data_IF_079984201727
#
_entry.id   IF_079984201727
#
_cell.length_a   1.000
_cell.length_b   1.000
_cell.length_c   1.000
_cell.angle_alpha   90.00
_cell.angle_beta   90.00
_cell.angle_gamma   90.00
#
_symmetry.space_group_name_H-M   'P 1'
#
loop_
_entity.id
_entity.type
_entity.pdbx_description
1 polymer ?
#
# COMPACT_ATOMS: atom_id res chain seq x y z
N UNK A 1 28.21 -9.65 30.24
CA UNK A 1 27.62 -9.85 29.19
C UNK A 1 25.95 -9.35 29.39
N UNK A 2 26.13 -7.99 29.98
CA UNK A 2 24.62 -7.15 30.27
C UNK A 2 24.93 -5.49 29.41
N UNK A 3 24.33 -5.16 28.50
CA UNK A 3 24.15 -3.91 28.51
C UNK A 3 24.64 -3.79 26.67
N UNK A 4 23.61 -3.81 26.08
CA UNK A 4 23.05 -3.83 24.75
C UNK A 4 21.58 -4.19 24.32
N UNK A 5 20.73 -2.65 25.43
CA UNK A 5 19.39 -2.11 24.54
C UNK A 5 19.59 -0.60 26.21
N UNK A 6 20.17 -0.07 25.06
CA UNK A 6 19.81 1.20 25.46
C UNK A 6 20.44 2.81 24.35
N UNK A 7 19.63 3.38 24.07
CA UNK A 7 19.73 4.34 22.92
C UNK A 7 19.07 3.92 21.52
N UNK A 8 18.07 4.34 21.39
CA UNK A 8 16.87 4.97 20.65
C UNK A 8 15.53 5.32 20.89
N UNK A 9 15.47 6.27 21.61
CA UNK A 9 13.90 6.67 21.88
C UNK A 9 13.87 7.46 22.59
N UNK A 10 14.73 8.71 22.13
CA UNK A 10 14.74 10.31 22.45
C UNK A 10 14.95 11.12 21.79
N UNK A 11 14.01 11.11 20.75
CA UNK A 11 13.91 12.23 19.77
C UNK A 11 12.28 12.39 19.15
N UNK A 12 11.83 13.38 19.56
CA UNK A 12 10.51 13.80 18.63
C UNK A 12 8.99 13.37 19.14
N UNK A 13 8.94 13.87 20.58
CA UNK A 13 7.78 14.31 21.26
C UNK A 13 7.61 15.59 21.58
N UNK A 14 7.17 16.61 20.59
CA UNK A 14 7.20 18.56 20.94
C UNK A 14 6.98 18.85 19.82
N UNK A 15 5.85 19.18 18.89
CA UNK A 15 5.84 20.40 18.62
C UNK A 15 3.73 20.17 18.03
N UNK A 16 2.92 20.79 19.22
CA UNK A 16 1.86 21.54 19.45
C UNK A 16 0.56 20.16 18.25
N UNK A 17 -0.19 19.97 19.20
CA UNK A 17 -1.45 19.50 19.48
C UNK A 17 -2.70 19.99 20.66
N UNK A 18 -3.03 21.22 20.79
CA UNK A 18 -3.90 21.23 22.34
C UNK A 18 -4.82 19.92 22.64
N UNK A 19 -4.70 19.06 23.54
CA UNK A 19 -5.27 18.15 24.03
C UNK A 19 -5.34 16.86 23.42
N UNK A 20 -4.21 16.36 23.68
CA UNK A 20 -4.09 14.87 23.22
C UNK A 20 -4.40 14.09 24.46
N UNK A 21 -5.71 13.27 24.70
CA UNK A 21 -6.35 12.44 25.55
C UNK A 21 -4.88 10.90 25.58
N UNK A 22 -4.66 11.10 27.28
CA UNK A 22 -3.29 9.99 27.45
C UNK A 22 -3.84 9.00 26.53
N UNK A 23 -3.37 8.43 25.73
CA UNK A 23 -3.17 6.93 25.40
C UNK A 23 -2.51 6.12 25.81
N UNK A 24 -3.98 5.66 27.33
CA UNK A 24 -3.68 3.95 27.92
C UNK A 24 -3.33 3.09 27.41
N UNK A 25 -3.97 2.40 26.33
CA UNK A 25 -3.62 1.79 25.62
C UNK A 25 -2.31 1.55 25.51
N UNK A 26 -1.26 2.80 24.72
CA UNK A 26 -0.18 2.33 24.42
C UNK A 26 1.10 2.32 25.55
N UNK A 27 0.49 3.12 26.56
CA UNK A 27 1.46 3.27 27.45
C UNK A 27 1.07 2.02 28.50
N UNK A 28 0.00 1.07 28.51
CA UNK A 28 0.40 -0.37 29.07
C UNK A 28 1.17 -1.17 28.61
N UNK A 29 0.95 -0.97 26.69
CA UNK A 29 1.47 -2.39 26.23
C UNK A 29 3.16 -2.00 25.86
N UNK A 30 3.68 -0.45 25.86
CA UNK A 30 4.65 0.16 26.12
C UNK A 30 5.83 -0.52 27.58
N UNK A 31 5.07 -0.75 28.72
CA UNK A 31 5.37 -1.34 30.03
C UNK A 31 5.26 -2.96 29.95
N UNK A 32 4.39 -3.43 29.44
CA UNK A 32 4.18 -4.94 29.14
C UNK A 32 5.93 -5.29 28.29
N UNK A 33 5.56 -4.88 26.71
CA UNK A 33 6.69 -5.43 26.16
C UNK A 33 8.02 -5.21 26.65
N UNK A 34 8.54 -3.89 27.71
CA UNK A 34 9.76 -3.68 28.26
C UNK A 34 9.78 -4.78 29.83
N UNK A 35 8.80 -5.31 29.72
CA UNK A 35 9.08 -6.74 31.03
C UNK A 35 9.11 -5.45 32.46
N UNK A 36 8.57 -4.25 31.98
CA UNK A 36 7.63 -3.53 33.54
C UNK A 36 6.31 -3.72 34.21
N UNK A 37 6.48 -5.18 33.94
CA UNK A 37 5.02 -5.80 34.78
C UNK A 37 4.36 -5.35 36.05
N UNK A 38 5.26 -5.26 36.82
CA UNK A 38 4.65 -4.34 38.39
C UNK A 38 4.63 -3.13 38.25
N UNK A 39 5.14 -2.09 37.14
CA UNK A 39 4.52 -0.67 36.96
C UNK A 39 3.62 -1.46 35.89
N UNK A 40 3.03 -2.19 34.86
CA UNK A 40 1.82 -2.35 33.69
C UNK A 40 0.66 -2.71 34.64
N UNK A 41 0.93 -3.66 35.62
CA UNK A 41 0.29 -4.11 36.62
C UNK A 41 -0.77 -3.12 37.52
N UNK A 42 -0.24 -1.88 37.71
CA UNK A 42 -0.47 -1.24 38.71
C UNK A 42 -0.98 -0.04 38.07
N UNK A 43 -0.66 0.17 37.15
CA UNK A 43 -1.06 0.97 35.99
C UNK A 43 -2.27 0.49 35.16
N UNK A 44 -2.26 -0.53 34.76
CA UNK A 44 -3.68 -1.24 34.52
C UNK A 44 -4.83 -0.99 35.82
N UNK A 45 -4.68 -1.10 37.24
CA UNK A 45 -5.52 -1.41 38.16
C UNK A 45 -6.33 -0.08 38.29
N UNK A 46 -5.48 0.62 37.94
CA UNK A 46 -5.96 2.23 37.62
C UNK A 46 -6.37 3.33 36.80
N UNK A 47 -6.43 2.62 35.64
CA UNK A 47 -6.55 2.59 34.30
C UNK A 47 -7.95 1.98 33.45
N UNK A 48 -7.33 0.54 33.94
CA UNK A 48 -8.52 -0.53 33.42
C UNK A 48 -9.84 -0.18 32.61
N UNK A 49 -10.49 0.98 33.27
CA UNK A 49 -11.86 1.35 32.57
C UNK A 49 -11.48 2.43 31.40
N UNK A 50 -10.83 2.36 31.17
CA UNK A 50 -10.14 3.72 30.41
C UNK A 50 -9.20 2.83 28.81
N UNK A 51 -9.06 1.56 29.25
CA UNK A 51 -7.97 0.64 28.35
C UNK A 51 -9.61 -0.43 27.73
N UNK A 52 -9.33 -0.27 26.20
CA UNK A 52 -10.53 -0.35 25.46
C UNK A 52 -9.87 -1.61 24.11
N UNK A 53 -8.88 -1.73 24.29
CA UNK A 53 -8.28 -1.93 22.88
C UNK A 53 -8.33 -3.51 23.36
N UNK A 54 -8.69 -4.59 22.28
CA UNK A 54 -9.01 -5.71 23.28
C UNK A 54 -7.50 -6.78 22.89
N UNK A 55 -6.47 -6.29 22.07
CA UNK A 55 -4.83 -6.48 21.98
C UNK A 55 -4.50 -6.33 23.16
N UNK A 56 -4.32 -4.84 23.47
CA UNK A 56 -3.98 -4.29 25.14
C UNK A 56 -4.26 -5.49 26.30
N UNK A 57 -5.52 -5.65 26.21
CA UNK A 57 -6.33 -6.69 27.39
C UNK A 57 -5.65 -7.74 27.52
N UNK A 58 -5.97 -8.68 25.97
CA UNK A 58 -5.47 -9.82 25.84
C UNK A 58 -3.62 -9.98 26.42
N UNK A 59 -2.95 -9.19 25.81
CA UNK A 59 -1.51 -8.81 25.70
C UNK A 59 -1.10 -8.56 27.58
N UNK A 60 -2.22 -8.31 28.61
CA UNK A 60 -1.90 -7.82 29.72
C UNK A 60 -2.03 -8.72 29.97
N UNK A 61 -3.25 -9.67 30.05
CA UNK A 61 -3.74 -11.08 30.73
C UNK A 61 -2.58 -12.34 30.52
N UNK A 62 -2.21 -12.23 29.31
CA UNK A 62 -1.09 -12.76 28.70
C UNK A 62 0.56 -12.59 29.38
N UNK A 63 0.79 -12.12 29.46
CA UNK A 63 2.30 -11.67 29.94
C UNK A 63 2.25 -11.14 31.04
N UNK A 64 1.25 -11.08 32.50
CA UNK A 64 1.03 -10.86 33.60
C UNK A 64 1.05 -12.45 34.12
N UNK A 65 -0.07 -13.17 33.39
CA UNK A 65 0.17 -15.08 33.39
C UNK A 65 1.81 -15.10 33.75
N UNK A 66 2.61 -14.90 32.68
CA UNK A 66 3.64 -15.46 32.61
C UNK A 66 4.64 -14.66 34.21
N UNK A 67 4.26 -13.53 34.04
CA UNK A 67 5.14 -13.04 35.29
C UNK A 67 4.72 -13.41 36.80
N UNK A 68 3.57 -13.67 37.13
CA UNK A 68 2.91 -13.85 38.22
C UNK A 68 3.04 -15.46 38.54
N UNK A 69 3.74 -15.97 37.31
CA UNK A 69 4.43 -17.60 37.84
C UNK A 69 2.99 -18.70 37.43
N UNK A 70 1.73 -18.44 36.69
CA UNK A 70 0.61 -19.07 36.10
C UNK A 70 1.08 -19.43 34.76
N UNK A 71 2.00 -20.70 34.70
CA UNK A 71 2.27 -21.62 33.28
C UNK A 71 0.97 -22.02 32.77
N UNK A 72 0.12 -22.11 33.48
CA UNK A 72 -1.23 -22.95 32.96
C UNK A 72 -1.99 -21.63 32.44
N UNK A 73 -2.22 -20.86 33.38
CA UNK A 73 -3.16 -19.34 32.22
C UNK A 73 -1.87 -18.75 30.89
N UNK A 74 -1.25 -19.14 31.27
CA UNK A 74 -0.25 -18.30 29.96
C UNK A 74 -0.23 -19.61 28.65
N UNK A 75 0.05 -20.99 28.97
CA UNK A 75 -0.06 -21.64 28.14
C UNK A 75 -1.64 -21.80 27.27
N UNK A 76 -2.29 -21.73 28.26
CA UNK A 76 -4.06 -21.59 27.96
C UNK A 76 -4.37 -20.47 27.21
N UNK A 77 -3.45 -19.17 27.01
CA UNK A 77 -3.37 -18.06 26.40
C UNK A 77 -2.85 -18.04 25.03
N UNK A 78 -1.61 -18.73 25.34
CA UNK A 78 -0.95 -18.32 23.98
C UNK A 78 -1.23 -18.35 22.67
N UNK A 79 -1.61 -19.91 22.25
CA UNK A 79 -2.61 -20.15 21.25
C UNK A 79 -3.93 -19.02 20.91
N UNK A 80 -4.30 -18.76 21.51
CA UNK A 80 -5.58 -18.08 21.63
C UNK A 80 -4.92 -16.48 21.04
N UNK A 81 -4.36 -15.95 21.45
CA UNK A 81 -3.34 -15.10 21.17
C UNK A 81 -3.07 -14.78 20.01
N UNK A 82 -2.48 -16.22 19.39
CA UNK A 82 -1.60 -16.13 18.05
C UNK A 82 -2.34 -16.33 17.68
N UNK A 83 -3.50 -17.14 17.26
CA UNK A 83 -5.03 -17.25 16.64
C UNK A 83 -5.35 -16.00 16.03
N UNK A 84 -5.28 -14.96 17.03
CA UNK A 84 -6.03 -13.62 17.12
C UNK A 84 -5.18 -12.40 16.35
N UNK A 85 -4.13 -12.25 16.77
CA UNK A 85 -3.21 -11.22 16.56
C UNK A 85 -1.72 -11.33 15.46
N UNK A 86 -1.53 -12.75 15.68
CA UNK A 86 -0.74 -12.91 14.75
C UNK A 86 -1.02 -12.65 13.06
N UNK A 87 -0.29 -12.30 12.12
CA UNK A 87 -0.88 -11.87 10.85
C UNK A 87 -1.30 -10.35 10.60
N UNK A 88 -2.04 -9.61 11.68
CA UNK A 88 -2.97 -9.02 12.18
C UNK A 88 -2.59 -7.61 12.99
N UNK A 89 -2.06 -8.35 14.30
CA UNK A 89 -1.27 -7.00 14.70
C UNK A 89 0.72 -6.74 15.19
N UNK A 90 0.93 -8.41 14.91
CA UNK A 90 2.12 -8.85 14.79
C UNK A 90 2.81 -10.03 14.23
N UNK A 91 3.95 -10.15 13.51
CA UNK A 91 4.41 -11.45 12.54
C UNK A 91 5.91 -11.82 13.25
N UNK A 92 6.36 -12.71 12.62
CA UNK A 92 7.77 -13.67 13.13
C UNK A 92 8.65 -12.99 13.97
N UNK A 93 8.86 -11.82 13.77
CA UNK A 93 9.77 -11.03 14.70
C UNK A 93 9.34 -11.01 15.93
N UNK A 94 7.89 -10.85 16.61
CA UNK A 94 7.49 -11.29 17.77
C UNK A 94 7.70 -12.25 18.68
N UNK A 95 7.82 -13.84 17.95
CA UNK A 95 7.76 -15.18 18.27
C UNK A 95 9.46 -14.90 19.22
N UNK A 96 10.44 -14.63 18.47
CA UNK A 96 11.85 -14.37 19.62
C UNK A 96 11.58 -13.83 20.94
N UNK A 97 10.69 -12.81 21.24
CA UNK A 97 10.43 -12.40 22.11
C UNK A 97 9.37 -13.45 23.63
N UNK A 98 8.19 -13.92 22.43
CA UNK A 98 7.51 -14.69 22.89
C UNK A 98 8.27 -16.17 24.03
N UNK A 99 9.31 -16.94 22.93
CA UNK A 99 10.51 -17.33 23.69
C UNK A 99 10.84 -17.18 24.10
N UNK A 100 11.82 -16.19 24.31
CA UNK A 100 12.47 -15.56 25.46
C UNK A 100 11.86 -15.44 26.98
N UNK A 101 10.45 -15.39 26.90
CA UNK A 101 10.09 -14.79 28.57
C UNK A 101 10.45 -15.97 29.48
N UNK A 102 10.15 -16.88 29.43
CA UNK A 102 10.59 -18.19 30.36
C UNK A 102 11.87 -18.27 30.58
N UNK A 103 13.04 -17.87 29.44
CA UNK A 103 14.12 -18.22 29.42
C UNK A 103 14.90 -17.23 30.58
N UNK A 104 14.37 -15.76 29.93
CA UNK A 104 14.93 -14.72 30.93
C UNK A 104 14.42 -14.72 32.15
N UNK A 105 13.44 -15.48 32.84
CA UNK A 105 13.31 -15.91 34.10
C UNK A 105 14.04 -17.41 34.60
N UNK A 106 14.99 -17.66 33.89
CA UNK A 106 15.70 -18.92 34.81
C UNK A 106 14.68 -20.13 34.45
N UNK A 107 13.48 -20.28 33.91
CA UNK A 107 12.35 -21.65 33.65
C UNK A 107 12.96 -22.05 32.36
N UNK A 108 13.65 -23.15 32.17
CA UNK A 108 14.33 -23.41 30.76
C UNK A 108 12.67 -24.80 30.91
N UNK A 109 12.16 -25.20 31.65
CA UNK A 109 11.55 -25.76 31.37
C UNK A 109 10.01 -25.53 30.60
N UNK A 110 9.35 -24.36 31.32
CA UNK A 110 8.43 -23.79 30.44
C UNK A 110 8.91 -22.90 29.41
N UNK A 111 10.14 -22.69 29.48
CA UNK A 111 11.08 -21.45 27.59
C UNK A 111 10.88 -23.11 26.90
N UNK A 112 10.90 -24.02 27.13
CA UNK A 112 10.63 -25.11 26.08
C UNK A 112 9.29 -25.64 25.34
N UNK A 113 8.61 -26.09 26.82
CA UNK A 113 7.32 -25.70 26.28
C UNK A 113 6.61 -24.79 25.63
N UNK A 114 6.61 -23.51 26.31
CA UNK A 114 6.97 -21.88 25.01
C UNK A 114 6.76 -21.94 23.32
N UNK A 115 8.48 -22.78 23.38
CA UNK A 115 8.97 -22.91 22.25
C UNK A 115 7.90 -23.97 21.44
N UNK A 116 7.44 -24.95 21.91
CA UNK A 116 6.61 -26.20 21.37
C UNK A 116 5.70 -25.92 20.53
N UNK A 117 4.83 -25.41 21.69
CA UNK A 117 3.57 -24.35 21.19
C UNK A 117 3.72 -23.24 19.92
N UNK A 118 4.67 -22.45 20.22
CA UNK A 118 4.81 -21.56 18.64
C UNK A 118 5.84 -22.12 17.62
N UNK A 119 6.18 -22.96 17.53
CA UNK A 119 7.03 -23.79 16.59
C UNK A 119 5.88 -24.56 15.63
N UNK A 120 4.97 -25.21 16.33
CA UNK A 120 3.82 -25.84 16.25
C UNK A 120 2.49 -25.34 15.39
N UNK A 121 2.83 -23.76 15.64
CA UNK A 121 1.58 -22.91 15.21
C UNK A 121 2.40 -22.14 14.08
N UNK A 122 3.65 -22.22 14.28
CA UNK A 122 4.31 -21.29 13.05
C UNK A 122 4.20 -22.76 11.69
N UNK A 123 4.78 -23.80 12.10
CA UNK A 123 4.20 -25.20 11.18
C UNK A 123 2.68 -25.24 10.34
N UNK A 124 1.88 -25.12 11.36
CA UNK A 124 0.54 -24.54 10.52
C UNK A 124 0.20 -23.81 9.89
N UNK A 125 0.46 -22.52 10.30
CA UNK A 125 0.69 -21.09 9.81
C UNK A 125 1.49 -21.41 8.18
N UNK A 126 2.47 -22.11 8.03
CA UNK A 126 3.55 -22.50 7.39
C UNK A 126 2.33 -23.24 6.37
N UNK A 127 1.77 -24.40 6.56
CA UNK A 127 1.03 -25.76 5.92
C UNK A 127 -0.26 -25.05 5.45
N UNK A 128 -0.86 -23.73 6.01
CA UNK A 128 -2.13 -23.07 5.69
C UNK A 128 -1.94 -22.15 4.82
N UNK A 129 -0.32 -21.62 4.85
CA UNK A 129 0.00 -20.71 3.63
C UNK A 129 0.24 -21.62 2.71
N UNK A 130 0.45 -23.26 2.10
CA UNK A 130 1.06 -23.89 1.42
C UNK A 130 -0.39 -24.22 1.00
N UNK A 131 -1.06 -24.56 1.43
CA UNK A 131 -2.72 -25.17 1.45
C UNK A 131 -3.46 -24.01 0.43
N UNK A 132 -3.37 -22.79 0.81
CA UNK A 132 -4.06 -21.61 0.17
C UNK A 132 -3.01 -21.86 -1.21
N UNK A 133 -2.10 -21.26 -1.46
CA UNK A 133 -0.97 -21.65 -2.39
C UNK A 133 -1.38 -22.80 -3.53
N UNK A 134 -1.66 -23.91 -2.70
CA UNK A 134 -1.96 -24.86 -3.42
C UNK A 134 -3.15 -25.17 -4.17
N UNK A 135 -4.47 -24.33 -3.23
CA UNK A 135 -5.98 -24.26 -3.65
C UNK A 135 -5.88 -23.35 -4.44
N UNK A 136 -5.41 -21.76 -4.48
CA UNK A 136 -4.90 -20.86 -5.51
C UNK A 136 -4.60 -21.57 -6.72
N UNK A 137 -3.31 -22.77 -6.68
CA UNK A 137 -2.84 -23.66 -7.91
C UNK A 137 -3.76 -24.16 -8.66
N UNK A 138 -4.37 -25.13 -7.44
CA UNK A 138 -5.78 -25.49 -8.14
C UNK A 138 -6.79 -25.51 -8.12
N UNK A 139 -7.30 -24.04 -8.41
CA UNK A 139 -8.66 -23.01 -9.07
C UNK A 139 -8.15 -21.95 -10.14
N UNK A 140 -6.87 -22.69 -10.24
CA UNK A 140 -6.55 -21.91 -12.19
C UNK A 140 -7.20 -22.59 -13.14
N UNK A 141 -8.30 -22.34 -13.18
CA UNK A 141 -9.29 -22.26 -14.35
C UNK A 141 -10.08 -20.95 -14.53
N UNK A 142 -8.94 -19.95 -14.53
CA UNK A 142 -9.43 -18.67 -14.77
C UNK A 142 -11.40 -18.88 -14.90
N UNK A 143 -11.50 -18.52 -14.20
CA UNK A 143 -13.11 -17.90 -14.09
C UNK A 143 -13.41 -16.72 -15.41
N UNK A 144 -13.84 -17.01 -16.58
CA UNK A 144 -13.94 -16.76 -17.96
C UNK A 144 -15.39 -16.07 -17.93
N UNK A 145 -16.07 -16.13 -16.83
CA UNK A 145 -17.38 -15.53 -16.84
C UNK A 145 -17.74 -14.31 -15.86
N UNK A 146 -19.30 -13.77 -16.41
CA UNK A 146 -19.14 -12.35 -16.00
C UNK A 146 -19.09 -12.47 -13.99
N UNK A 147 -18.53 -11.40 -13.72
CA UNK A 147 -18.02 -11.18 -12.50
C UNK A 147 -19.15 -10.87 -11.68
N UNK A 148 -20.21 -9.99 -12.55
CA UNK A 148 -21.31 -9.73 -11.52
C UNK A 148 -22.56 -11.23 -11.28
N UNK A 149 -22.75 -11.76 -12.35
CA UNK A 149 -23.03 -13.57 -12.56
C UNK A 149 -21.99 -14.00 -11.19
N UNK A 150 -20.69 -13.96 -11.21
CA UNK A 150 -20.04 -15.01 -9.97
C UNK A 150 -20.74 -14.46 -8.45
N UNK A 151 -20.78 -12.82 -8.14
CA UNK A 151 -21.16 -12.31 -7.33
C UNK A 151 -22.65 -12.84 -6.84
N UNK A 152 -23.25 -12.47 -7.56
CA UNK A 152 -24.83 -12.80 -7.81
C UNK A 152 -24.57 -14.20 -7.11
N UNK A 153 -24.07 -15.30 -7.49
CA UNK A 153 -24.19 -16.69 -7.06
C UNK A 153 -23.47 -16.90 -5.62
N UNK A 154 -22.47 -15.87 -5.30
CA UNK A 154 -21.74 -15.81 -4.03
C UNK A 154 -23.02 -14.97 -2.86
N UNK A 155 -23.94 -14.05 -3.33
CA UNK A 155 -24.82 -13.45 -3.34
C UNK A 155 -23.35 -12.22 -2.18
N UNK A 156 -22.99 -11.67 -3.14
CA UNK A 156 -21.90 -10.25 -2.67
C UNK A 156 -22.56 -9.41 -3.56
N UNK A 157 -22.63 -7.83 -2.87
CA UNK A 157 -22.88 -6.85 -3.50
C UNK A 157 -21.56 -6.34 -4.09
N UNK A 158 -21.44 -6.07 -5.65
CA UNK A 158 -20.09 -5.39 -6.04
C UNK A 158 -20.66 -3.94 -6.03
N UNK A 159 -19.59 -2.96 -5.74
CA UNK A 159 -19.34 -1.79 -5.91
C UNK A 159 -19.60 -1.16 -7.29
N UNK A 160 -19.71 0.29 -7.68
CA UNK A 160 -19.61 0.86 -8.35
C UNK A 160 -18.31 0.70 -9.14
N UNK A 161 -17.58 0.76 -10.10
CA UNK A 161 -16.18 0.90 -10.95
C UNK A 161 -16.12 2.40 -10.74
N UNK A 162 -14.78 3.08 -10.57
CA UNK A 162 -13.56 2.39 -10.89
C UNK A 162 -13.22 1.90 -9.49
N UNK A 163 -12.47 0.47 -9.51
CA UNK A 163 -12.23 -0.39 -8.18
C UNK A 163 -10.54 -0.46 -8.19
N UNK A 164 -10.18 0.41 -7.35
CA UNK A 164 -8.79 0.06 -6.65
C UNK A 164 -8.40 -1.06 -5.79
N UNK A 165 -8.17 -2.24 -6.92
CA UNK A 165 -7.99 -3.23 -6.28
C UNK A 165 -7.17 -3.31 -5.30
N UNK A 166 -5.92 -2.87 -4.86
CA UNK A 166 -4.82 -2.36 -4.01
C UNK A 166 -4.41 -1.31 -3.91
N UNK A 167 -4.53 -0.86 -2.35
CA UNK A 167 -3.42 0.55 -2.54
C UNK A 167 -2.29 0.52 -2.03
N UNK A 168 -0.89 0.62 -2.18
CA UNK A 168 0.53 0.43 -1.70
C UNK A 168 0.64 2.33 -1.33
N UNK A 169 1.34 2.24 -0.11
CA UNK A 169 1.99 3.55 0.64
C UNK A 169 3.53 3.42 0.93
N UNK A 170 4.06 3.56 0.09
CA UNK A 170 5.95 4.19 1.17
C UNK A 170 5.64 5.40 1.84
N UNK A 171 5.39 5.31 2.86
CA UNK A 171 5.84 6.52 3.24
C UNK A 171 7.36 7.06 3.40
N UNK A 172 7.78 8.05 3.36
CA UNK A 172 9.04 8.73 3.30
C UNK A 172 9.40 9.16 4.61
N UNK A 173 10.50 9.28 5.04
CA UNK A 173 11.30 9.47 6.15
C UNK A 173 11.00 11.11 6.32
N UNK A 174 11.32 11.66 4.79
CA UNK A 174 11.24 12.95 5.01
C UNK A 174 10.39 13.41 3.36
N UNK A 175 10.06 14.97 2.84
CA UNK A 175 9.78 15.19 1.63
C UNK A 175 10.95 14.98 0.98
N UNK A 176 11.22 14.98 -0.30
CA UNK A 176 12.01 15.19 -1.12
C UNK A 176 12.15 16.63 -1.73
N UNK A 177 13.04 17.58 -1.10
CA UNK A 177 13.00 19.06 -1.96
C UNK A 177 13.78 18.50 -3.14
N UNK A 178 13.52 20.40 -3.82
CA UNK A 178 13.86 20.22 -5.26
C UNK A 178 14.17 18.70 -5.95
N UNK A 179 13.10 18.23 -5.96
CA UNK A 179 12.78 16.82 -6.62
C UNK A 179 13.15 16.94 -8.06
N UNK A 180 14.25 15.89 -8.44
CA UNK A 180 14.68 16.23 -9.97
C UNK A 180 14.30 14.89 -10.84
N UNK A 181 13.95 13.89 -9.77
CA UNK A 181 13.63 12.58 -10.40
C UNK A 181 13.67 11.61 -9.69
N UNK A 182 12.28 10.40 -9.84
CA UNK A 182 12.24 9.54 -8.90
C UNK A 182 12.06 8.21 -10.05
N UNK A 183 12.21 6.95 -10.03
CA UNK A 183 12.26 6.02 -10.68
C UNK A 183 11.65 5.04 -9.77
N UNK A 184 10.57 3.82 -10.18
CA UNK A 184 9.81 2.87 -9.88
C UNK A 184 10.11 1.81 -10.84
N UNK A 185 10.51 0.72 -10.30
CA UNK A 185 10.13 -0.70 -11.22
C UNK A 185 9.07 -1.40 -10.92
N UNK A 186 8.33 -1.68 -11.98
CA UNK A 186 7.05 -2.72 -11.98
C UNK A 186 7.57 -3.89 -12.53
N UNK A 187 7.18 -5.26 -12.20
CA UNK A 187 7.18 -6.68 -12.73
C UNK A 187 5.56 -6.87 -12.93
N UNK A 188 5.11 -7.46 -13.83
CA UNK A 188 4.06 -8.21 -14.80
C UNK A 188 4.29 -9.21 -15.68
N UNK A 189 3.53 -10.40 -14.34
CA UNK A 189 4.02 -11.94 -14.44
C UNK A 189 3.15 -12.14 -16.15
N UNK A 190 2.76 -11.89 -16.91
CA UNK A 190 1.83 -11.95 -17.64
C UNK A 190 1.67 -11.14 -19.01
N UNK A 191 1.23 -11.18 -20.14
CA UNK A 191 0.47 -9.93 -21.10
C UNK A 191 -1.15 -9.76 -20.41
N UNK A 192 -1.82 -8.62 -20.47
CA UNK A 192 -3.15 -8.52 -20.13
C UNK A 192 -3.61 -7.74 -21.00
N UNK A 193 -4.84 -8.84 -21.79
CA UNK A 193 -5.81 -7.73 -22.57
C UNK A 193 -6.44 -6.13 -22.76
N UNK A 194 -6.49 -5.81 -23.60
CA UNK A 194 -7.04 -4.39 -23.57
C UNK A 194 -8.67 -3.97 -23.42
N UNK A 195 -9.14 -5.40 -23.34
CA UNK A 195 -10.42 -5.43 -22.82
C UNK A 195 -10.61 -5.36 -21.23
N UNK A 196 -9.33 -5.60 -20.35
CA UNK A 196 -10.09 -5.68 -19.21
C UNK A 196 -9.61 -4.57 -18.45
N UNK A 197 -9.46 -3.20 -19.12
CA UNK A 197 -9.10 -1.85 -18.22
C UNK A 197 -8.36 -1.66 -17.03
N UNK A 198 -7.41 -2.60 -17.09
CA UNK A 198 -6.31 -2.41 -15.89
C UNK A 198 -5.77 -1.14 -16.00
N UNK A 199 -5.56 -0.30 -14.63
CA UNK A 199 -4.67 0.80 -14.65
C UNK A 199 -3.71 -0.17 -13.45
N UNK A 200 -2.31 -0.35 -13.88
CA UNK A 200 -1.08 -0.20 -12.72
C UNK A 200 -0.17 1.23 -12.63
N UNK A 201 -0.73 2.25 -11.45
CA UNK A 201 -0.25 3.73 -11.38
C UNK A 201 0.92 3.54 -10.08
N UNK A 202 1.99 3.17 -10.36
CA UNK A 202 3.24 3.21 -9.28
C UNK A 202 3.05 4.70 -8.85
N UNK A 203 2.54 5.84 -9.59
CA UNK A 203 2.93 6.92 -8.43
C UNK A 203 1.97 7.59 -8.55
N UNK A 204 1.36 8.25 -7.42
CA UNK A 204 0.23 9.40 -6.97
C UNK A 204 0.78 9.64 -5.86
N UNK A 205 0.71 11.16 -5.89
CA UNK A 205 0.90 11.79 -4.93
C UNK A 205 0.90 13.46 -5.03
N UNK A 206 1.89 14.41 -4.94
CA UNK A 206 1.47 15.85 -5.08
C UNK A 206 3.23 16.56 -4.64
N UNK A 207 3.13 17.15 -6.34
CA UNK A 207 3.97 18.45 -6.31
C UNK A 207 3.65 20.14 -6.01
N UNK A 208 4.59 20.41 -4.85
CA UNK A 208 3.80 21.70 -4.07
C UNK A 208 2.49 21.69 -3.62
N UNK A 209 1.65 20.64 -3.59
CA UNK A 209 0.20 21.26 -3.27
C UNK A 209 -0.29 20.38 -4.56
N UNK A 210 -0.19 20.34 -5.51
CA UNK A 210 -0.59 19.92 -6.82
C UNK A 210 -0.44 18.26 -7.13
N UNK A 211 -2.00 17.81 -6.52
CA UNK A 211 -2.23 16.20 -6.88
C UNK A 211 -1.88 15.21 -8.19
N UNK A 212 -1.26 14.61 -8.43
CA UNK A 212 -0.89 13.77 -9.88
C UNK A 212 -1.35 12.35 -9.50
N UNK A 213 -1.44 11.78 -10.81
CA UNK A 213 -1.25 9.99 -10.67
C UNK A 213 -0.54 9.78 -12.00
N UNK A 214 0.49 8.65 -12.05
CA UNK A 214 1.98 8.67 -13.17
C UNK A 214 1.77 6.86 -13.37
N UNK A 215 1.11 6.25 -14.69
CA UNK A 215 1.21 4.83 -15.17
C UNK A 215 0.51 4.33 -16.12
N UNK A 216 0.49 3.58 -16.18
CA UNK A 216 0.42 2.68 -17.80
C UNK A 216 -0.93 1.74 -17.31
N UNK A 217 -1.43 2.06 -18.60
CA UNK A 217 -2.67 1.28 -18.74
C UNK A 217 -3.21 0.18 -19.95
N UNK A 218 -4.34 -0.67 -19.41
CA UNK A 218 -4.42 -1.34 -21.07
C UNK A 218 -5.41 -0.97 -21.84
N UNK A 219 -6.00 0.38 -21.64
CA UNK A 219 -6.53 0.73 -22.90
C UNK A 219 -6.80 2.61 -22.41
N UNK A 220 -5.86 3.22 -22.60
CA UNK A 220 -5.71 4.78 -22.44
C UNK A 220 -6.68 5.23 -23.97
N UNK A 221 -7.52 6.38 -23.43
CA UNK A 221 -8.50 7.34 -24.10
C UNK A 221 -7.84 8.47 -24.21
N UNK A 222 -8.49 9.51 -25.01
CA UNK A 222 -7.81 11.04 -24.76
C UNK A 222 -8.67 11.85 -26.12
N UNK A 223 -8.30 12.79 -26.42
CA UNK A 223 -7.89 13.59 -27.65
C UNK A 223 -6.52 13.62 -28.08
N UNK A 224 -6.78 13.81 -29.00
CA UNK A 224 -5.26 13.78 -30.14
C UNK A 224 -5.13 15.26 -30.48
N UNK A 225 -6.06 16.37 -30.20
CA UNK A 225 -5.49 17.87 -30.33
C UNK A 225 -6.21 18.38 -28.80
N UNK A 226 -5.56 20.03 -28.79
CA UNK A 226 -6.09 20.64 -27.84
C UNK A 226 -7.43 20.97 -27.67
N UNK A 227 -8.01 21.17 -28.86
CA UNK A 227 -9.35 21.20 -29.42
C UNK A 227 -10.41 20.75 -28.74
N UNK A 228 -10.50 19.44 -28.71
CA UNK A 228 -10.90 18.08 -27.90
C UNK A 228 -11.98 17.81 -28.73
N UNK A 229 -11.79 17.58 -30.19
CA UNK A 229 -13.06 17.90 -30.96
C UNK A 229 -13.58 16.36 -31.15
N UNK A 230 -12.80 15.45 -30.94
CA UNK A 230 -13.09 14.04 -31.08
C UNK A 230 -12.35 13.37 -30.08
N UNK A 231 -12.62 12.09 -28.81
CA UNK A 231 -12.00 11.35 -28.26
C UNK A 231 -11.75 10.55 -29.13
N UNK A 232 -10.50 9.57 -28.53
CA UNK A 232 -10.80 8.23 -29.31
C UNK A 232 -10.11 7.27 -28.16
N UNK A 233 -9.60 5.41 -28.37
CA UNK A 233 -9.10 4.90 -27.88
C UNK A 233 -7.23 4.78 -28.50
N UNK A 234 -6.91 4.48 -27.97
CA UNK A 234 -5.22 4.50 -27.89
C UNK A 234 -4.48 3.28 -27.33
N UNK A 235 -5.34 2.04 -27.07
CA UNK A 235 -5.03 1.03 -26.77
C UNK A 235 -4.10 0.86 -25.34
N UNK A 236 -3.10 -0.07 -25.06
CA UNK A 236 -2.21 0.21 -24.09
C UNK A 236 -1.14 0.98 -24.17
N UNK A 237 -1.08 1.71 -23.21
CA UNK A 237 -0.34 3.19 -23.26
C UNK A 237 -0.08 3.67 -21.20
N UNK A 238 0.82 4.89 -21.58
CA UNK A 238 0.78 5.25 -20.24
C UNK A 238 0.17 6.51 -20.15
N UNK A 239 -0.05 6.92 -18.77
CA UNK A 239 -0.91 7.82 -18.83
C UNK A 239 -0.53 8.70 -17.41
N UNK A 240 -0.33 10.38 -17.55
CA UNK A 240 0.50 11.10 -16.43
C UNK A 240 -1.23 12.08 -16.42
N UNK A 241 -1.64 12.62 -14.99
CA UNK A 241 -2.61 13.39 -15.02
C UNK A 241 -1.92 14.40 -13.97
N UNK A 242 -2.76 15.53 -13.84
CA UNK A 242 -2.85 16.61 -12.15
C UNK A 242 -3.95 17.00 -12.06
N UNK A 243 -4.49 17.20 -10.61
CA UNK A 243 -5.01 18.59 -10.88
C UNK A 243 -5.15 19.67 -10.26
N UNK A 244 -6.15 20.67 -10.21
CA UNK A 244 -6.02 22.07 -9.75
C UNK A 244 -5.47 22.00 -8.61
N UNK A 245 -5.07 22.98 -8.18
CA UNK A 245 -4.55 22.41 -6.64
C UNK A 245 -5.82 22.76 -5.57
N UNK A 246 -6.63 23.62 -6.06
CA UNK A 246 -7.91 23.11 -5.08
C UNK A 246 -8.99 22.42 -5.82
N UNK A 247 -8.99 21.22 -6.62
CA UNK A 247 -9.69 20.89 -7.02
C UNK A 247 -10.90 21.20 -7.96
N UNK A 248 -11.08 22.52 -7.75
CA UNK A 248 -12.58 23.13 -8.32
C UNK A 248 -12.58 24.29 -9.22
N UNK A 249 -10.79 24.51 -9.23
CA UNK A 249 -10.54 25.89 -10.50
C UNK A 249 -10.26 25.08 -11.93
N UNK A 250 -10.61 25.16 -12.66
CA UNK A 250 -10.63 24.71 -14.61
C UNK A 250 -9.62 24.89 -14.56
N UNK A 251 -8.71 23.81 -14.82
CA UNK A 251 -7.31 23.79 -15.19
C UNK A 251 -7.04 22.78 -17.05
N UNK A 252 -6.60 24.02 -18.00
CA UNK A 252 -7.04 23.79 -19.53
C UNK A 252 -5.71 22.87 -19.50
N UNK A 253 -5.44 22.59 -21.19
CA UNK A 253 -4.27 22.13 -21.67
C UNK A 253 -3.50 22.82 -22.23
N UNK A 254 -3.03 24.39 -21.54
CA UNK A 254 -1.93 24.86 -21.60
C UNK A 254 -1.15 24.54 -20.23
N UNK A 255 -1.45 23.36 -19.50
CA UNK A 255 -0.04 22.50 -18.56
C UNK A 255 0.37 21.26 -18.94
N UNK A 256 -0.50 20.99 -20.44
CA UNK A 256 0.08 20.15 -20.58
C UNK A 256 0.80 19.90 -22.57
N UNK A 257 1.58 18.77 -22.50
CA UNK A 257 2.57 18.65 -23.64
C UNK A 257 2.54 17.24 -24.00
N UNK A 258 1.97 16.92 -25.18
CA UNK A 258 1.85 15.65 -26.00
C UNK A 258 3.10 15.75 -26.71
N UNK A 259 3.46 14.37 -26.86
CA UNK A 259 4.92 13.98 -27.61
C UNK A 259 4.08 13.48 -29.19
N UNK A 260 4.57 12.96 -30.43
CA UNK A 260 4.10 11.86 -31.37
C UNK A 260 3.17 11.25 -30.78
N UNK A 261 1.98 10.80 -31.69
CA UNK A 261 0.41 10.27 -31.24
C UNK A 261 -0.12 10.31 -29.47
N UNK A 262 0.49 11.09 -28.86
CA UNK A 262 -0.10 11.49 -27.52
C UNK A 262 -1.64 11.91 -27.49
N UNK A 263 -2.07 11.37 -26.66
CA UNK A 263 -3.18 12.07 -26.39
C UNK A 263 -3.32 12.52 -24.59
N UNK A 264 -4.58 14.08 -24.81
CA UNK A 264 -4.69 14.59 -23.67
C UNK A 264 -6.05 14.73 -23.58
N UNK A 265 -6.25 15.20 -21.70
CA UNK A 265 -8.16 15.07 -21.36
C UNK A 265 -7.90 16.52 -20.60
N UNK A 266 -9.03 17.68 -20.31
CA UNK A 266 -8.85 18.36 -19.42
C UNK A 266 -10.58 18.29 -18.96
N UNK A 267 -10.63 17.73 -17.79
CA UNK A 267 -11.83 17.87 -17.93
C UNK A 267 -12.70 17.93 -15.61
N UNK A 268 -13.43 17.99 -15.27
CA UNK A 268 -13.99 18.32 -13.76
C UNK A 268 -14.71 17.01 -13.51
N UNK A 269 -14.77 16.19 -14.22
CA UNK A 269 -15.99 14.51 -13.03
C UNK A 269 -15.39 13.86 -12.08
N UNK A 270 -14.07 14.12 -12.17
CA UNK A 270 -13.47 13.96 -11.24
C UNK A 270 -12.37 14.79 -10.27
N UNK A 271 -12.73 16.14 -10.36
CA UNK A 271 -12.23 17.32 -9.58
C UNK A 271 -11.67 17.58 -11.12
N UNK A 272 -10.99 19.00 -11.07
CA UNK A 272 -10.20 19.70 -12.00
C UNK A 272 -9.17 19.29 -12.31
N UNK A 273 -9.07 18.45 -13.44
CA UNK A 273 -7.96 18.03 -14.01
C UNK A 273 -7.23 18.14 -15.26
N UNK A 274 -6.11 18.14 -15.21
CA UNK A 274 -5.68 17.45 -16.84
C UNK A 274 -4.70 16.47 -16.92
N UNK A 275 -4.76 16.17 -18.06
CA UNK A 275 -4.04 14.74 -18.24
C UNK A 275 -2.93 14.56 -19.88
N UNK A 276 -2.06 13.90 -19.68
CA UNK A 276 -1.38 13.34 -21.32
C UNK A 276 -1.34 12.12 -21.10
N UNK A 277 -1.27 11.43 -22.49
CA UNK A 277 -1.21 9.95 -22.27
C UNK A 277 -0.37 9.80 -23.67
N UNK A 278 0.11 8.39 -23.75
CA UNK A 278 0.61 7.62 -25.05
C UNK A 278 0.63 6.45 -25.10
N UNK A 279 0.22 5.62 -26.50
CA UNK A 279 0.43 4.71 -26.76
C UNK A 279 1.91 3.90 -26.36
N UNK A 280 1.62 2.81 -25.62
CA UNK A 280 3.15 1.82 -25.58
C UNK A 280 1.98 0.58 -24.98
N UNK A 281 2.43 0.03 -26.10
CA UNK A 281 2.14 -1.31 -26.00
C UNK A 281 3.10 -2.26 -25.31
N UNK A 282 3.17 -2.46 -23.86
CA UNK A 282 2.96 -3.03 -22.43
C UNK A 282 2.88 -4.68 -22.56
N UNK A 283 3.78 -5.63 -22.50
CA UNK A 283 3.59 -6.82 -22.03
C UNK A 283 3.55 -7.52 -20.86
N UNK A 284 4.20 -8.68 -20.45
CA UNK A 284 4.79 -9.36 -19.64
C UNK A 284 6.23 -8.75 -19.41
N UNK A 285 6.50 -8.32 -18.36
CA UNK A 285 8.00 -8.10 -18.51
C UNK A 285 8.38 -7.32 -17.16
N UNK A 286 9.51 -6.29 -16.92
CA UNK A 286 10.08 -5.20 -15.76
C UNK A 286 10.20 -4.13 -16.52
N UNK A 287 9.50 -2.98 -16.29
CA UNK A 287 9.23 -1.45 -16.60
C UNK A 287 10.11 -0.78 -15.45
N UNK A 288 10.98 0.40 -15.92
CA UNK A 288 11.46 1.68 -15.17
C UNK A 288 9.80 2.80 -15.36
N UNK A 289 8.93 2.84 -14.54
CA UNK A 289 8.55 4.43 -14.64
C UNK A 289 9.53 5.16 -13.94
N UNK A 290 9.20 6.44 -15.06
CA UNK A 290 10.06 7.44 -14.01
C UNK A 290 8.77 8.97 -14.21
N UNK A 291 9.22 9.58 -13.37
CA UNK A 291 9.26 11.00 -12.79
C UNK A 291 10.15 11.57 -13.09
N UNK A 292 10.12 12.47 -14.19
CA UNK A 292 11.58 13.78 -14.40
C UNK A 292 11.32 15.19 -14.42
N UNK A 293 11.85 15.90 -13.48
CA UNK A 293 11.62 17.23 -13.69
C UNK A 293 12.64 17.81 -14.90
N UNK A 294 11.78 18.53 -15.95
CA UNK A 294 12.49 19.21 -16.89
C UNK A 294 12.71 20.30 -16.70
N UNK A 295 12.75 21.71 -17.83
CA UNK A 295 12.58 23.02 -17.63
C UNK A 295 12.22 23.73 -16.90
N UNK A 296 12.21 24.83 -16.30
CA UNK A 296 11.56 25.58 -15.37
C UNK A 296 11.45 26.83 -16.84
N UNK A 297 10.26 27.16 -16.52
CA UNK A 297 9.52 28.21 -17.18
C UNK A 297 9.12 29.41 -16.74
N UNK A 298 8.35 30.80 -17.36
CA UNK A 298 7.52 31.58 -16.27
C UNK A 298 6.38 31.39 -17.52
N UNK A 299 5.56 30.97 -16.52
CA UNK A 299 4.07 30.73 -17.11
C UNK A 299 2.88 31.59 -15.98
N UNK A 300 1.97 31.90 -16.92
CA UNK A 300 1.01 33.19 -16.05
C UNK A 300 1.66 34.04 -15.42
N UNK A 301 2.94 34.45 -15.49
CA UNK A 301 3.59 35.58 -14.46
C UNK A 301 4.20 34.82 -13.16
N UNK A 302 4.24 33.62 -13.12
CA UNK A 302 4.99 32.79 -11.82
C UNK A 302 5.80 31.71 -12.57
N UNK A 303 6.97 31.21 -11.59
CA UNK A 303 7.74 29.98 -12.21
C UNK A 303 7.08 28.95 -12.64
N UNK A 304 7.34 27.65 -13.13
CA UNK A 304 6.85 26.36 -13.45
C UNK A 304 7.54 25.35 -14.09
N UNK A 305 7.62 24.47 -13.45
CA UNK A 305 8.55 23.37 -13.80
C UNK A 305 7.47 22.03 -14.60
N UNK A 306 8.29 21.59 -15.68
CA UNK A 306 7.71 20.53 -16.64
C UNK A 306 8.52 19.48 -15.93
N UNK A 307 7.23 18.12 -15.88
CA UNK A 307 7.64 16.93 -15.28
C UNK A 307 6.99 15.97 -15.85
N UNK A 308 8.43 15.37 -16.70
CA UNK A 308 7.96 14.17 -17.72
C UNK A 308 7.68 12.97 -17.50
N UNK A 309 6.56 12.49 -17.57
CA UNK A 309 6.13 10.66 -17.32
C UNK A 309 7.32 9.73 -18.63
N UNK A 310 8.41 8.80 -18.48
CA UNK A 310 8.93 7.80 -18.71
C UNK A 310 8.39 6.47 -18.41
N UNK A 311 8.49 5.30 -19.52
CA UNK A 311 8.40 4.10 -19.23
C UNK A 311 9.86 3.41 -20.09
N UNK A 312 10.78 2.72 -19.49
CA UNK A 312 11.73 2.34 -20.12
C UNK A 312 11.69 0.79 -19.97
N UNK A 313 11.75 0.15 -20.76
CA UNK A 313 11.98 -1.67 -21.10
C UNK A 313 12.97 -2.21 -20.50
N UNK A 314 13.20 -2.74 -19.15
CA UNK A 314 14.01 -3.54 -19.02
C UNK A 314 14.62 -4.31 -19.34
N UNK A 315 14.09 -4.89 -20.75
CA UNK A 315 14.50 -6.09 -21.34
C UNK A 315 15.72 -5.71 -22.40
N UNK A 316 14.99 -4.35 -23.21
CA UNK A 316 16.10 -3.75 -24.39
C UNK A 316 16.96 -2.49 -23.85
N UNK A 317 16.01 -1.54 -22.81
CA UNK A 317 16.28 -0.41 -22.64
C UNK A 317 15.73 0.77 -23.15
N UNK A 318 14.59 0.52 -23.83
CA UNK A 318 14.29 1.40 -25.09
C UNK A 318 13.00 2.35 -23.63
N UNK A 319 13.43 3.45 -23.95
CA UNK A 319 12.53 4.54 -23.02
C UNK A 319 11.71 5.28 -23.97
N UNK A 320 10.61 5.13 -23.68
CA UNK A 320 9.58 5.35 -23.75
C UNK A 320 8.94 7.11 -23.50
N UNK A 321 9.31 8.34 -23.74
CA UNK A 321 8.59 9.82 -22.95
C UNK A 321 6.94 9.89 -23.67
N UNK A 322 6.12 9.56 -21.94
CA UNK A 322 4.54 9.35 -22.23
C UNK A 322 4.16 10.94 -23.04
N UNK A 323 4.80 11.98 -21.55
CA UNK A 323 4.42 13.53 -22.16
C UNK A 323 4.83 14.23 -20.88
N UNK A 324 4.40 14.96 -20.85
CA UNK A 324 4.68 16.37 -19.74
C UNK A 324 3.47 17.35 -19.55
N UNK A 325 3.54 17.22 -17.39
CA UNK A 325 2.70 18.14 -16.97
C UNK A 325 3.66 19.08 -16.76
N UNK A 326 2.76 20.55 -16.55
CA UNK A 326 3.55 21.39 -15.81
C UNK A 326 3.13 22.06 -14.73
N UNK A 327 3.96 21.48 -13.33
CA UNK A 327 3.68 22.09 -12.43
C UNK A 327 4.16 23.51 -11.25
N UNK A 328 3.49 23.86 -10.59
CA UNK A 328 3.72 25.52 -10.03
C UNK A 328 5.34 25.05 -9.38
N UNK A 329 5.85 26.68 -9.88
CA UNK A 329 7.12 26.72 -8.85
C UNK A 329 8.78 26.38 -9.48
N UNK A 330 9.76 27.10 -9.17
CA UNK A 330 10.94 26.18 -9.59
C UNK A 330 11.82 25.73 -9.04
N UNK A 331 11.35 25.24 -7.73
CA UNK A 331 11.44 24.06 -6.95
C UNK A 331 10.63 23.31 -6.59
N UNK A 332 10.48 21.83 -6.74
CA UNK A 332 9.39 21.37 -6.50
C UNK A 332 9.10 20.54 -5.78
N UNK A 333 8.84 20.10 -4.52
CA UNK A 333 8.42 19.29 -3.65
C UNK A 333 7.93 18.44 -3.59
N UNK A 334 8.29 17.50 -3.49
CA UNK A 334 7.49 16.20 -3.73
C UNK A 334 7.28 15.71 -1.82
N UNK A 335 5.94 15.77 -1.08
CA UNK A 335 5.82 15.82 -0.11
C UNK A 335 5.74 14.36 0.55
N UNK A 336 6.00 13.96 1.47
CA UNK A 336 6.72 12.80 2.09
C UNK A 336 5.86 11.55 2.13
N UNK A 337 5.78 10.81 0.63
CA UNK A 337 5.57 10.06 0.73
C UNK A 337 4.79 9.56 -0.61
N UNK A 338 4.92 7.87 -0.85
CA UNK A 338 3.76 7.41 -2.54
C UNK A 338 2.81 6.73 -2.50
N UNK A 339 2.36 6.84 -3.31
CA UNK A 339 1.01 5.90 -3.31
C UNK A 339 1.35 5.07 -4.56
N UNK A 340 1.44 3.53 -4.67
CA UNK A 340 0.74 3.57 -6.03
C UNK A 340 -0.69 2.11 -5.50
N UNK A 341 -1.44 2.21 -6.90
CA UNK A 341 -2.56 1.86 -6.81
C UNK A 341 -2.50 0.17 -7.68
N UNK A 342 -3.49 -0.58 -8.02
CA UNK A 342 -4.00 -0.99 -9.42
C UNK A 342 -5.52 -1.06 -9.26
N UNK A 343 -5.57 -0.81 -10.27
CA UNK A 343 -7.36 -0.72 -10.47
C UNK A 343 -8.06 -0.81 -11.74
N UNK A 344 -9.42 -1.77 -11.56
CA UNK A 344 -10.24 -1.71 -12.80
C UNK A 344 -10.81 -0.55 -13.24
N UNK A 345 -10.81 0.03 -13.85
CA UNK A 345 -11.67 1.38 -13.96
C UNK A 345 -12.68 1.04 -14.98
N UNK A 346 -12.98 -0.20 -15.86
CA UNK A 346 -13.88 -0.14 -16.99
C UNK A 346 -14.65 -1.71 -16.77
N UNK A 347 -15.42 -1.69 -18.10
CA UNK A 347 -15.55 -3.03 -18.33
C UNK A 347 -15.75 -2.85 -19.67
N UNK A 348 -15.43 -3.63 -20.89
CA UNK A 348 -15.79 -4.20 -22.23
C UNK A 348 -17.58 -4.91 -22.29
N UNK A 349 -18.27 -3.88 -22.85
CA UNK A 349 -19.55 -4.56 -22.91
C UNK A 349 -19.16 -6.09 -23.50
N UNK A 350 -20.03 -6.96 -22.05
CA UNK A 350 -20.10 -8.22 -22.31
C UNK A 350 -19.22 -9.05 -21.90
N UNK A 351 -17.95 -8.43 -21.72
CA UNK A 351 -16.99 -9.19 -20.80
C UNK A 351 -16.68 -8.48 -19.26
N UNK A 352 -17.10 -8.67 -18.55
CA UNK A 352 -16.82 -7.75 -17.29
C UNK A 352 -16.01 -8.66 -16.50
N UNK A 353 -14.66 -8.99 -16.57
CA UNK A 353 -13.40 -9.77 -16.16
C UNK A 353 -12.77 -9.04 -15.45
N UNK A 354 -12.01 -9.48 -13.58
CA UNK A 354 -11.16 -8.84 -13.10
C UNK A 354 -10.02 -9.74 -13.65
N UNK A 355 -9.03 -9.19 -14.60
CA UNK A 355 -7.78 -9.76 -15.09
C UNK A 355 -7.35 -10.78 -14.02
N UNK A 356 -6.61 -11.90 -13.86
CA UNK A 356 -5.99 -12.72 -13.41
C UNK A 356 -4.39 -12.01 -13.72
N UNK A 357 -4.06 -11.83 -12.51
CA UNK A 357 -2.30 -10.66 -12.77
C UNK A 357 -1.45 -11.11 -11.70
N UNK A 358 -0.33 -10.72 -11.41
CA UNK A 358 0.96 -10.87 -10.56
C UNK A 358 1.28 -9.34 -10.69
N UNK A 359 1.71 -8.20 -9.96
CA UNK A 359 2.24 -7.24 -10.22
C UNK A 359 3.21 -6.66 -9.29
N UNK A 360 4.54 -6.92 -9.10
CA UNK A 360 5.38 -6.53 -8.59
C UNK A 360 5.21 -5.33 -8.65
N UNK A 361 5.46 -4.12 -7.55
CA UNK A 361 5.92 -3.17 -7.31
C UNK A 361 7.46 -3.01 -6.55
N UNK A 362 8.72 -2.28 -7.03
CA UNK A 362 9.96 -2.38 -6.46
C UNK A 362 9.66 -0.82 -5.51
N UNK A 363 10.69 -1.32 -4.89
CA UNK A 363 10.72 -0.09 -3.87
C UNK A 363 10.84 1.72 -4.87
N UNK A 364 10.49 2.55 -4.29
CA UNK A 364 10.65 3.89 -4.99
C UNK A 364 12.37 4.51 -4.98
N UNK A 365 12.98 5.24 -5.73
CA UNK A 365 14.16 5.02 -6.12
C UNK A 365 14.58 6.18 -6.65
N UNK A 366 15.59 7.09 -6.46
CA UNK A 366 15.81 8.57 -6.58
C UNK A 366 17.03 8.21 -7.81
N UNK A 367 17.39 7.79 -8.65
CA UNK A 367 18.04 6.85 -9.50
C UNK A 367 18.17 5.76 -9.41
N UNK A 368 20.03 5.52 -8.19
CA UNK A 368 20.31 4.14 -7.77
C UNK A 368 20.11 4.33 -6.64
N UNK A 369 19.47 5.59 -5.71
CA UNK A 369 19.62 5.40 -4.13
C UNK A 369 18.14 5.24 -3.86
N UNK A 370 18.08 4.60 -3.08
CA UNK A 370 16.78 4.67 -1.78
C UNK A 370 16.56 5.36 -1.06
N UNK A 371 15.11 5.53 -1.30
CA UNK A 371 14.82 6.57 -0.28
C UNK A 371 14.61 6.61 0.86
N UNK A 372 14.94 6.93 2.03
CA UNK A 372 14.47 6.50 3.38
C UNK A 372 13.33 6.10 3.81
N UNK A 373 12.60 5.38 4.07
CA UNK A 373 10.97 5.09 4.69
C UNK A 373 10.62 4.86 5.68
N UNK A 374 9.46 5.17 6.48
CA UNK A 374 9.40 5.48 7.80
C UNK A 374 8.11 3.88 8.09
N UNK A 375 7.28 3.88 6.76
CA UNK A 375 6.62 2.77 6.87
C UNK A 375 6.47 2.07 5.79
N UNK A 376 5.79 1.08 4.74
CA UNK A 376 4.96 0.84 3.77
C UNK A 376 3.80 0.14 4.28
N UNK A 377 3.13 0.48 3.83
CA UNK A 377 1.24 0.12 3.87
C UNK A 377 0.77 -0.73 2.77
N UNK A 378 0.07 -1.22 2.48
CA UNK A 378 -0.88 -2.00 2.02
C UNK A 378 -2.30 -1.82 2.13
N UNK A 379 -3.22 -1.66 1.36
CA UNK A 379 -4.46 -1.87 1.81
C UNK A 379 -5.39 -2.10 1.09
N UNK A 380 -6.68 -2.64 0.82
CA UNK A 380 -7.72 -2.38 0.22
C UNK A 380 -8.91 -1.94 0.41
N UNK A 381 -8.99 -0.81 -0.35
CA UNK A 381 -10.59 0.54 0.23
C UNK A 381 -11.95 -0.67 0.40
N UNK A 382 -12.34 0.14 1.50
CA UNK A 382 -13.76 -0.85 1.86
C UNK A 382 -14.94 0.70 1.47
N UNK A 383 -16.11 -0.31 1.07
CA UNK A 383 -16.79 0.57 0.61
C UNK A 383 -17.42 1.15 2.61
N UNK A 384 -17.84 2.52 2.74
CA UNK A 384 -18.67 2.94 3.69
C UNK A 384 -17.93 3.88 4.92
N UNK A 385 -16.83 4.15 4.70
CA UNK A 385 -15.91 4.62 5.66
C UNK A 385 -14.77 5.65 4.58
N UNK A 386 -15.05 6.99 4.74
CA UNK A 386 -14.75 8.20 4.58
C UNK A 386 -14.14 8.76 3.36
N UNK A 387 -13.86 7.47 2.29
CA UNK A 387 -13.05 7.88 0.87
C UNK A 387 -14.04 7.70 0.07
N UNK A 388 -14.38 8.83 -1.11
CA UNK A 388 -15.52 9.15 -1.74
C UNK A 388 -15.44 8.11 -3.19
N UNK A 389 -14.33 7.48 -3.08
CA UNK A 389 -13.28 7.01 -4.46
C UNK A 389 -13.21 5.49 -4.21
N UNK A 390 -13.07 4.91 -2.81
CA UNK A 390 -12.46 3.47 -2.89
C UNK A 390 -13.06 2.60 -2.45
N UNK A 391 -13.80 2.08 -3.42
CA UNK A 391 -14.73 0.80 -3.78
C UNK A 391 -14.37 -0.12 -4.13
N UNK A 392 -14.22 -1.56 -3.54
CA UNK A 392 -13.35 -2.46 -4.29
C UNK A 392 -13.72 -3.72 -3.84
N UNK A 393 -14.47 -4.91 -5.09
CA UNK A 393 -14.35 -6.81 -4.29
C UNK A 393 -13.20 -7.43 -3.73
N UNK A 394 -13.38 -7.83 -3.07
CA UNK A 394 -12.19 -8.78 -2.52
C UNK A 394 -12.31 -9.97 -3.59
N UNK A 395 -10.80 -9.45 -4.70
CA UNK A 395 -10.66 -10.60 -5.81
C UNK A 395 -9.15 -10.03 -5.69
N UNK A 396 -8.32 -9.31 -4.41
CA UNK A 396 -6.97 -9.24 -4.80
C UNK A 396 -6.19 -9.80 -4.01
N UNK A 397 -5.02 -9.74 -3.41
CA UNK A 397 -4.03 -9.97 -2.25
C UNK A 397 -2.84 -9.86 -2.42
N UNK A 398 -1.94 -9.65 -1.25
CA UNK A 398 -0.47 -9.29 -1.68
C UNK A 398 0.46 -10.35 -1.14
N UNK A 399 1.89 -10.73 -1.36
CA UNK A 399 2.60 -10.77 -1.25
C UNK A 399 3.66 -10.07 -1.00
N UNK A 400 4.77 -9.64 -0.05
CA UNK A 400 5.79 -9.16 0.01
C UNK A 400 7.23 -9.82 0.11
N UNK A 401 8.48 -9.33 -0.54
CA UNK A 401 9.66 -9.69 0.16
C UNK A 401 10.79 -8.37 -0.13
N UNK A 402 10.51 -8.02 1.22
CA UNK A 402 11.41 -7.04 1.62
C UNK A 402 10.28 -5.63 1.66
N UNK A 403 10.91 -4.86 0.55
CA UNK A 403 10.43 -3.87 0.34
C UNK A 403 9.58 -3.89 -0.53
N UNK A 404 9.44 -5.00 -1.63
CA UNK A 404 9.02 -5.05 -2.67
C UNK A 404 7.99 -5.90 -2.36
N UNK A 405 6.61 -5.48 -3.10
CA UNK A 405 5.04 -5.82 -3.14
C UNK A 405 4.64 -6.26 -3.90
N UNK A 406 4.27 -7.66 -4.19
CA UNK A 406 3.56 -8.34 -5.28
C UNK A 406 1.88 -8.00 -5.29
N UNK A 407 1.21 -7.31 -5.98
CA UNK A 407 -0.27 -7.59 -5.92
C UNK A 407 -1.24 -8.95 -6.61
N UNK A 408 -0.96 -9.57 -6.62
CA UNK A 408 -2.09 -10.52 -6.85
C UNK A 408 -3.87 -10.49 -7.10
N UNK A 409 -3.97 -10.36 -8.15
CA UNK A 409 -5.30 -9.79 -8.75
C UNK A 409 -6.10 -11.46 -9.25
N UNK A 410 -6.84 -11.72 -8.89
CA UNK A 410 -8.09 -12.70 -9.10
C UNK A 410 -9.54 -12.62 -9.72
N UNK A 411 -9.50 -13.72 -10.34
CA UNK A 411 -10.95 -13.78 -11.31
C UNK A 411 -11.99 -13.91 -9.94
N UNK A 412 -11.86 -14.58 -8.97
CA UNK A 412 -12.39 -14.65 -7.88
C UNK A 412 -12.74 -13.19 -6.88
N UNK A 413 -14.38 -13.69 -6.74
CA UNK A 413 -14.76 -12.45 -5.57
C UNK A 413 -14.97 -13.46 -4.52
N UNK A 414 -15.11 -12.61 -3.43
CA UNK A 414 -14.61 -12.53 -1.80
C UNK A 414 -15.81 -11.86 -1.15
N UNK A 415 -16.53 -12.37 -0.41
CA UNK A 415 -16.78 -11.95 0.90
C UNK A 415 -16.04 -10.89 1.22
N UNK A 416 -16.46 -9.43 1.48
CA UNK A 416 -15.28 -8.26 2.07
C UNK A 416 -15.48 -8.64 3.84
N UNK A 417 -14.24 -8.62 3.84
CA UNK A 417 -14.35 -8.31 5.73
C UNK A 417 -14.85 -6.92 6.14
N UNK A 418 -15.52 -6.84 7.12
CA UNK A 418 -15.87 -5.49 7.72
C UNK A 418 -14.70 -4.66 7.96
N UNK A 419 -13.32 -5.02 8.33
CA UNK A 419 -12.55 -4.58 8.23
C UNK A 419 -11.03 -4.02 7.21
N UNK A 420 -11.06 -3.28 6.94
CA UNK A 420 -9.63 -2.90 5.72
C UNK A 420 -8.60 -3.89 6.45
N UNK A 421 -8.54 -4.21 5.40
CA UNK A 421 -6.97 -5.67 5.16
C UNK A 421 -5.72 -4.40 5.34
N UNK A 422 -4.94 -4.44 6.36
CA UNK A 422 -3.92 -3.47 6.59
C UNK A 422 -2.41 -4.26 6.37
N UNK A 423 -1.90 -4.16 5.57
CA UNK A 423 -0.77 -4.91 5.22
C UNK A 423 0.66 -3.69 6.36
N UNK A 424 1.37 -3.84 7.25
CA UNK A 424 2.37 -2.73 7.24
C UNK A 424 3.68 -4.02 7.11
N UNK A 425 4.45 -3.52 6.38
CA UNK A 425 6.08 -4.12 5.89
C UNK A 425 6.81 -2.76 6.42
N UNK A 426 7.94 -3.20 7.08
CA UNK A 426 8.67 -2.22 7.63
C UNK A 426 9.96 -2.19 6.83
N UNK A 427 10.65 -1.45 6.82
CA UNK A 427 12.05 -1.28 5.92
C UNK A 427 13.15 -1.72 6.06
N UNK A 428 13.54 -2.22 7.32
CA UNK A 428 14.98 -2.66 8.24
C UNK A 428 14.51 -3.80 9.09
N UNK A 429 13.50 -4.54 9.11
CA UNK A 429 13.33 -5.55 9.94
C UNK A 429 11.86 -4.97 10.71
N UNK A 430 11.13 -5.34 11.96
CA UNK A 430 10.56 -4.94 12.57
C UNK A 430 11.02 -4.12 13.77
N UNK A 431 10.53 -3.24 13.92
CA UNK A 431 9.74 -2.35 14.58
C UNK A 431 8.51 -1.84 14.83
N UNK A 432 7.82 -2.88 15.20
CA UNK A 432 6.09 -2.91 15.42
C UNK A 432 6.29 -1.21 16.26
N UNK A 433 5.84 -0.48 15.63
CA UNK A 433 5.00 0.91 16.59
C UNK A 433 3.40 0.28 16.89
N UNK A 434 2.88 0.48 17.93
CA UNK A 434 1.65 -0.46 18.68
C UNK A 434 0.61 1.00 18.39
#
# INVERSE_FOLDING_TARGET
MKHIILVLLIAFGSLSLSSQTRNYDQELVDMLYRSRFDEAINFYDHHKDSIYHPFTTDSYSLLTSMHLDRPDSFFQQLPLFLEKYYGSVFEDDMIPFLQSLYFNKGDNENGLKTVEILDSFLLIQKERKKQRMEEYAGTINEFKGDIYELAELKNITLPSIPWHLMVLSWDYADSIPDFQRIDMDITIDRDVSTDYFLYIAPFNGAFNGETFYAGIQTNIGGFTTKEMTKRVGGGKGGIFSRWSRDHVTPIGLEYVEMYENGLCESAGYEGEFCSVRRPYEWTEGTYTLSLVKEETIEFKGESHSWVCMMVTDKKDGTVTRIGRLLFSGEKLEWRSGNHAFVETYDFKDGFRHVPEAAITFHRPMIGDKTIPLTYLRAHQPISGVEEPNGNTPNCAYITSENTDVTVHITSDVRPQSKNEIYYVIIPDGIAADF
#
